data_IF_017196656995
#
_entry.id   IF_017196656995
#
_cell.length_a   1.000
_cell.length_b   1.000
_cell.length_c   1.000
_cell.angle_alpha   90.00
_cell.angle_beta   90.00
_cell.angle_gamma   90.00
#
_symmetry.space_group_name_H-M   'P 1'
#
loop_
_entity.id
_entity.type
_entity.pdbx_description
1 polymer ?
#
# COMPACT_ATOMS: atom_id res chain seq x y z
N UNK A 1 16.03 31.32 -7.28
CA UNK A 1 15.49 30.56 -8.88
C UNK A 1 13.74 30.54 -8.95
N UNK A 2 12.54 31.01 -9.77
CA UNK A 2 11.97 30.19 -9.94
C UNK A 2 11.63 29.32 -10.60
N UNK A 3 10.93 28.11 -10.00
CA UNK A 3 10.70 26.82 -10.60
C UNK A 3 9.78 26.98 -11.61
N UNK A 4 10.14 26.16 -12.69
CA UNK A 4 9.71 25.99 -13.94
C UNK A 4 9.21 24.68 -14.10
N UNK A 5 7.48 24.56 -13.95
CA UNK A 5 6.56 23.71 -13.63
C UNK A 5 6.09 22.52 -15.22
N UNK A 6 6.95 23.61 -15.90
CA UNK A 6 6.73 22.48 -17.40
C UNK A 6 7.62 21.99 -17.94
N UNK A 7 9.18 21.99 -16.93
CA UNK A 7 10.08 20.96 -17.27
C UNK A 7 10.52 20.35 -15.76
N UNK A 8 9.60 20.12 -14.46
CA UNK A 8 10.16 20.27 -13.48
C UNK A 8 10.54 18.88 -13.38
N UNK A 9 9.55 17.85 -14.19
CA UNK A 9 9.99 16.73 -14.11
C UNK A 9 10.97 15.74 -14.75
N UNK A 10 11.59 16.78 -15.84
CA UNK A 10 12.79 16.55 -16.62
C UNK A 10 14.17 17.04 -15.68
N UNK A 11 14.63 17.67 -14.94
CA UNK A 11 15.02 17.39 -14.17
C UNK A 11 15.82 16.66 -13.28
N UNK A 12 17.11 16.66 -13.14
CA UNK A 12 17.38 15.68 -12.43
C UNK A 12 17.36 16.18 -10.85
N UNK A 13 16.89 15.04 -10.20
CA UNK A 13 17.12 15.28 -8.40
C UNK A 13 18.08 15.71 -7.99
N UNK A 14 18.41 16.15 -6.96
CA UNK A 14 19.51 16.16 -6.61
C UNK A 14 19.63 15.00 -5.54
N UNK A 15 19.44 14.45 -4.95
CA UNK A 15 18.88 13.07 -4.41
C UNK A 15 18.24 11.97 -5.01
N UNK A 16 18.55 10.71 -5.14
CA UNK A 16 18.72 9.76 -5.71
C UNK A 16 18.80 9.05 -4.03
N UNK A 17 17.94 7.68 -3.73
CA UNK A 17 18.29 6.98 -2.80
C UNK A 17 19.11 6.27 -2.92
N UNK A 18 19.61 5.34 -2.57
CA UNK A 18 20.28 3.82 -2.35
C UNK A 18 19.91 3.23 -1.87
N UNK A 19 19.53 2.09 -2.57
CA UNK A 19 19.10 1.14 -2.19
C UNK A 19 20.07 -0.36 -2.00
N UNK A 20 20.18 -0.98 -0.54
CA UNK A 20 21.06 -2.07 -0.77
C UNK A 20 20.27 -3.93 -1.57
N UNK A 21 18.76 -3.51 -1.67
CA UNK A 21 18.53 -4.65 -2.16
C UNK A 21 17.09 -3.82 -2.19
N UNK A 22 16.16 -5.08 -2.95
CA UNK A 22 14.56 -4.76 -3.38
C UNK A 22 13.65 -4.44 -2.48
N UNK A 23 13.88 -4.81 -0.93
CA UNK A 23 13.49 -5.27 0.29
C UNK A 23 14.09 -4.20 1.11
N UNK A 24 14.83 -3.16 0.54
CA UNK A 24 15.49 -2.06 1.80
C UNK A 24 14.61 -0.87 2.31
N UNK A 25 14.10 -0.71 3.75
CA UNK A 25 13.30 -0.25 4.15
C UNK A 25 14.17 0.81 5.11
N UNK A 26 15.56 1.27 4.85
CA UNK A 26 16.28 2.29 5.76
C UNK A 26 16.03 3.15 5.93
N UNK A 27 15.32 3.62 4.14
CA UNK A 27 14.36 5.26 4.16
C UNK A 27 13.28 5.22 4.79
N UNK A 28 12.46 4.40 5.82
CA UNK A 28 11.56 4.55 6.56
C UNK A 28 11.65 4.49 7.89
N UNK A 29 11.18 5.41 8.72
CA UNK A 29 11.11 5.33 10.30
C UNK A 29 10.45 3.50 10.83
N UNK A 30 11.49 2.90 11.27
CA UNK A 30 10.39 1.64 11.68
C UNK A 30 9.31 1.89 12.40
N UNK A 31 9.38 3.14 13.39
CA UNK A 31 8.36 3.07 14.42
C UNK A 31 8.17 2.40 15.47
N UNK A 32 9.47 1.10 16.28
CA UNK A 32 9.58 0.27 16.80
C UNK A 32 9.60 0.38 18.30
N UNK A 33 10.25 1.58 18.16
CA UNK A 33 9.65 2.16 19.68
C UNK A 33 7.96 2.69 20.23
N UNK A 34 7.15 2.62 18.86
CA UNK A 34 5.94 3.01 19.59
C UNK A 34 4.82 1.62 19.14
N UNK A 35 5.73 0.46 18.09
CA UNK A 35 4.43 -0.18 17.25
C UNK A 35 5.54 -1.36 17.69
N UNK A 36 4.59 -2.07 18.05
CA UNK A 36 5.58 -3.77 18.08
C UNK A 36 4.86 -4.52 16.86
N UNK A 37 6.08 -4.42 15.84
CA UNK A 37 5.88 -5.20 14.65
C UNK A 37 6.11 -6.32 14.61
N UNK A 38 5.51 -7.60 16.47
CA UNK A 38 6.02 -8.87 16.18
C UNK A 38 4.88 -9.83 15.59
N UNK A 39 5.23 -10.54 14.60
CA UNK A 39 4.26 -11.53 13.81
C UNK A 39 3.12 -12.27 14.18
N UNK A 40 2.79 -12.20 16.03
CA UNK A 40 2.02 -12.01 16.73
C UNK A 40 1.07 -11.59 16.83
N UNK A 41 1.09 -9.98 16.41
CA UNK A 41 0.14 -8.75 16.21
C UNK A 41 -0.44 -9.37 14.67
N UNK A 42 -0.16 -9.58 13.65
CA UNK A 42 -0.34 -10.37 12.35
C UNK A 42 -2.05 -11.38 12.60
N UNK A 43 -1.60 -12.15 13.62
CA UNK A 43 -1.74 -13.59 13.70
C UNK A 43 -3.13 -13.22 14.85
N UNK A 44 -2.62 -12.13 15.79
CA UNK A 44 -4.10 -11.79 16.81
C UNK A 44 -5.23 -10.66 15.78
N UNK A 45 -4.72 -10.15 14.80
CA UNK A 45 -5.60 -9.34 14.28
C UNK A 45 -6.28 -10.45 13.18
N UNK A 46 -5.97 -11.28 12.76
CA UNK A 46 -6.10 -12.14 11.90
C UNK A 46 -7.34 -12.97 12.58
N UNK A 47 -7.25 -13.22 14.04
CA UNK A 47 -7.65 -14.25 14.51
C UNK A 47 -8.81 -13.91 15.22
N UNK A 48 -9.12 -12.60 15.76
CA UNK A 48 -10.00 -11.92 16.37
C UNK A 48 -11.02 -11.60 15.32
N UNK A 49 -12.24 -12.28 15.12
CA UNK A 49 -13.47 -12.44 14.17
C UNK A 49 -12.82 -12.54 12.83
N UNK A 50 -13.30 -13.64 12.45
CA UNK A 50 -14.62 -14.26 11.99
C UNK A 50 -15.38 -13.92 12.87
N UNK A 51 -15.62 -12.75 12.56
CA UNK A 51 -17.32 -12.23 12.89
C UNK A 51 -18.25 -13.31 11.79
N UNK A 52 -18.96 -13.94 12.55
CA UNK A 52 -20.20 -14.15 11.52
C UNK A 52 -21.07 -13.47 11.09
N UNK A 53 -20.84 -12.37 9.91
CA UNK A 53 -20.91 -11.47 9.07
C UNK A 53 -21.64 -11.67 8.06
N UNK A 54 -22.10 -13.24 8.15
CA UNK A 54 -22.95 -13.55 7.17
C UNK A 54 -24.64 -13.66 7.31
N UNK A 55 -25.06 -12.49 7.64
CA UNK A 55 -26.49 -11.79 7.73
C UNK A 55 -26.64 -11.05 6.49
N UNK A 56 -28.26 -11.36 5.84
CA UNK A 56 -27.99 -10.55 4.28
C UNK A 56 -27.86 -9.14 4.86
N UNK A 57 -27.92 -8.47 5.87
CA UNK A 57 -28.64 -7.17 5.62
C UNK A 57 -27.17 -6.56 5.88
N UNK A 58 -26.16 -7.06 5.88
CA UNK A 58 -24.65 -6.21 6.07
C UNK A 58 -23.96 -5.28 5.07
N UNK A 59 -24.29 -4.38 5.43
CA UNK A 59 -23.98 -2.86 4.42
C UNK A 59 -22.66 -2.87 4.24
N UNK A 60 -21.73 -3.22 4.95
CA UNK A 60 -20.15 -3.19 5.07
C UNK A 60 -20.07 -4.17 4.05
N UNK A 61 -20.31 -5.09 3.46
CA UNK A 61 -19.61 -5.40 2.13
C UNK A 61 -19.88 -4.42 0.76
N UNK A 62 -21.24 -3.86 0.66
CA UNK A 62 -21.47 -2.87 -0.10
C UNK A 62 -20.83 -1.72 -0.01
N UNK A 63 -20.06 -1.40 1.12
CA UNK A 63 -19.32 -0.09 2.04
C UNK A 63 -17.73 -0.17 1.15
N UNK A 64 -17.50 -1.83 0.52
CA UNK A 64 -16.29 -1.86 0.32
C UNK A 64 -16.11 -2.43 -1.14
N UNK A 65 -17.11 -2.76 -1.87
CA UNK A 65 -17.58 -3.53 -3.00
C UNK A 65 -16.38 -2.66 -4.14
N UNK A 66 -16.42 -1.20 -3.58
CA UNK A 66 -15.40 -0.23 -4.70
C UNK A 66 -14.40 -0.04 -4.40
N UNK A 67 -13.91 -0.82 -3.64
CA UNK A 67 -12.26 -0.84 -3.45
C UNK A 67 -11.16 -1.18 -4.25
N UNK A 68 -11.99 -2.52 -5.24
CA UNK A 68 -11.06 -3.42 -6.06
C UNK A 68 -11.02 -2.34 -6.88
N UNK A 69 -9.36 -2.77 -7.15
CA UNK A 69 -8.98 -1.74 -8.30
C UNK A 69 -7.85 -2.77 -9.13
N UNK A 70 -7.42 -2.15 -10.24
CA UNK A 70 -6.42 -3.25 -11.15
C UNK A 70 -5.84 -2.36 -11.78
N UNK A 71 -4.82 -2.50 -12.54
CA UNK A 71 -3.73 -1.66 -13.35
C UNK A 71 -4.54 -2.30 -14.40
N UNK A 72 -4.63 -0.66 -15.38
CA UNK A 72 -4.98 -1.32 -16.81
C UNK A 72 -4.25 -1.84 -17.72
N UNK A 73 -2.89 -2.07 -17.26
CA UNK A 73 -1.79 -2.58 -18.11
C UNK A 73 -2.37 -4.51 -17.69
N UNK A 74 -2.77 -4.91 -16.53
CA UNK A 74 -3.17 -6.23 -15.93
C UNK A 74 -4.25 -6.58 -16.82
N UNK A 75 -4.87 -5.68 -17.06
CA UNK A 75 -6.26 -6.29 -17.90
C UNK A 75 -5.65 -6.52 -19.77
N UNK A 76 -5.02 -5.45 -19.91
CA UNK A 76 -5.07 -5.41 -21.47
C UNK A 76 -4.10 -6.79 -22.25
N UNK A 77 -3.31 -7.34 -20.47
CA UNK A 77 -2.28 -8.89 -21.10
C UNK A 77 -3.45 -9.69 -21.20
N UNK A 78 -4.41 -9.98 -20.41
CA UNK A 78 -5.31 -11.22 -20.43
C UNK A 78 -6.81 -11.47 -21.54
N UNK A 79 -6.42 -9.91 -22.69
CA UNK A 79 -7.32 -9.96 -23.29
C UNK A 79 -6.52 -10.16 -24.83
N UNK A 80 -4.78 -10.67 -24.71
CA UNK A 80 -4.15 -10.94 -25.91
C UNK A 80 -4.26 -12.36 -26.09
#
# INVERSE_FOLDING_TARGET
ACINWNTLLREKADFVPVLESPDDTSYFDTRQDRYQHSDDDILSSTTNKQTQITGPDNDSDVLFASFSSVSLKYVSELSG
#
